data_IF_398445943038
#
_entry.id   IF_398445943038
#
_cell.length_a   1.000
_cell.length_b   1.000
_cell.length_c   1.000
_cell.angle_alpha   90.00
_cell.angle_beta   90.00
_cell.angle_gamma   90.00
#
_symmetry.space_group_name_H-M   'P 1'
#
loop_
_entity.id
_entity.type
_entity.pdbx_description
1 polymer ?
#
# COMPACT_ATOMS: atom_id res chain seq x y z
N UNK A 1 5.47 13.78 12.21
CA UNK A 1 7.35 13.47 11.86
C UNK A 1 7.34 12.34 11.23
N UNK A 2 8.42 12.15 9.57
CA UNK A 2 8.62 10.49 9.54
C UNK A 2 9.57 9.80 10.59
N UNK A 3 9.36 9.01 10.23
CA UNK A 3 9.66 8.12 11.83
C UNK A 3 10.73 6.52 10.37
N UNK A 4 12.12 6.60 10.88
CA UNK A 4 13.33 5.29 10.46
C UNK A 4 13.15 4.49 12.34
N UNK A 5 12.22 3.41 12.22
CA UNK A 5 12.56 2.42 12.96
C UNK A 5 11.62 2.52 14.45
N UNK A 6 10.63 3.73 14.22
CA UNK A 6 10.49 4.14 15.25
C UNK A 6 10.75 5.55 15.53
N UNK A 7 12.55 6.34 15.05
CA UNK A 7 12.31 6.99 15.51
C UNK A 7 12.63 8.56 14.49
N UNK A 8 12.36 9.86 14.91
CA UNK A 8 12.75 11.07 14.05
C UNK A 8 12.61 12.22 14.63
N UNK A 9 13.01 13.24 14.03
CA UNK A 9 13.02 14.71 14.57
C UNK A 9 11.92 15.20 14.40
N UNK A 10 11.96 16.46 15.22
CA UNK A 10 10.27 17.79 15.43
C UNK A 10 10.96 18.87 16.01
N UNK A 11 10.51 20.14 15.09
CA UNK A 11 10.99 21.05 15.41
C UNK A 11 12.59 21.31 15.28
N UNK A 12 13.68 20.26 15.02
CA UNK A 12 15.00 20.61 14.49
C UNK A 12 15.51 19.60 13.18
N UNK A 13 16.91 20.04 12.88
CA UNK A 13 17.27 19.69 11.91
C UNK A 13 18.76 18.82 11.92
N UNK A 14 19.06 17.01 11.78
CA UNK A 14 20.11 16.65 11.84
C UNK A 14 21.21 17.44 10.88
N UNK A 15 20.52 18.00 9.48
CA UNK A 15 21.38 19.33 8.14
C UNK A 15 20.95 20.30 8.54
N UNK A 16 20.85 20.70 9.50
CA UNK A 16 20.52 22.51 10.36
C UNK A 16 21.79 23.12 9.54
N UNK A 17 22.79 22.85 9.43
CA UNK A 17 23.95 23.16 9.08
C UNK A 17 23.77 23.54 7.31
N UNK A 18 23.12 22.46 6.64
CA UNK A 18 23.01 23.33 5.46
C UNK A 18 21.51 23.94 5.07
N UNK A 19 20.99 24.30 5.90
CA UNK A 19 19.55 24.78 5.78
C UNK A 19 19.46 26.52 6.14
N UNK A 20 18.71 27.16 6.13
CA UNK A 20 18.20 28.60 6.34
C UNK A 20 18.41 28.73 8.08
N UNK A 21 18.40 29.90 7.94
CA UNK A 21 19.04 30.13 9.86
C UNK A 21 17.93 29.84 10.54
N UNK A 22 16.80 29.68 10.30
CA UNK A 22 15.40 29.14 11.35
C UNK A 22 15.62 28.16 11.50
N UNK A 23 16.01 27.22 10.58
CA UNK A 23 15.93 25.63 11.56
C UNK A 23 17.01 25.18 12.27
N UNK A 24 16.59 25.09 13.78
CA UNK A 24 17.41 24.61 15.20
C UNK A 24 18.18 23.47 14.92
N UNK A 25 19.55 23.33 14.97
CA UNK A 25 19.80 22.19 14.88
C UNK A 25 19.74 20.64 16.02
N UNK A 26 19.50 19.84 15.96
CA UNK A 26 19.02 18.93 16.74
C UNK A 26 20.46 18.48 17.77
N UNK A 27 20.28 18.34 19.59
CA UNK A 27 21.18 17.76 20.16
C UNK A 27 21.35 16.65 20.62
N UNK A 28 21.47 15.60 19.79
CA UNK A 28 21.89 14.11 19.96
C UNK A 28 22.67 13.68 20.95
N UNK A 29 22.62 13.18 21.92
CA UNK A 29 24.09 12.41 22.85
C UNK A 29 23.61 11.01 22.54
N UNK A 30 23.07 10.47 21.79
CA UNK A 30 23.43 9.05 21.12
C UNK A 30 22.03 7.95 22.23
N UNK A 31 21.47 8.44 23.09
CA UNK A 31 20.33 7.86 24.10
C UNK A 31 19.06 8.17 24.12
N UNK A 32 18.65 9.19 23.34
CA UNK A 32 17.18 10.02 23.15
C UNK A 32 16.48 8.73 23.03
N UNK A 33 15.58 8.69 22.57
CA UNK A 33 14.25 8.19 21.99
C UNK A 33 13.87 8.73 20.97
N UNK A 34 14.49 9.65 20.53
CA UNK A 34 14.45 10.18 19.21
C UNK A 34 15.72 10.40 18.15
N UNK A 35 16.31 10.18 19.04
CA UNK A 35 17.88 9.61 18.06
C UNK A 35 17.95 9.23 16.78
N UNK A 36 18.18 9.67 15.81
CA UNK A 36 18.24 8.50 14.93
C UNK A 36 19.36 7.35 14.70
N UNK A 37 18.23 6.33 14.10
CA UNK A 37 18.88 5.01 14.43
C UNK A 37 20.06 4.88 13.13
N UNK A 38 21.31 4.88 13.49
CA UNK A 38 22.44 5.24 12.63
C UNK A 38 23.09 3.43 12.03
N UNK A 39 23.09 3.74 10.16
CA UNK A 39 23.24 2.63 10.17
C UNK A 39 25.15 2.26 9.83
N UNK A 40 25.47 1.41 10.77
CA UNK A 40 27.04 1.16 10.59
C UNK A 40 27.57 0.22 9.50
N UNK A 41 28.32 0.51 8.62
CA UNK A 41 29.20 -0.06 7.50
C UNK A 41 30.57 -0.18 7.28
N UNK A 42 31.08 -1.15 7.18
CA UNK A 42 32.25 -1.31 6.64
C UNK A 42 32.41 -0.91 4.94
N UNK A 43 33.63 -0.35 4.87
CA UNK A 43 33.60 -0.55 3.14
C UNK A 43 33.89 -1.02 2.60
N UNK A 44 34.05 -1.02 0.97
CA UNK A 44 34.15 -2.52 0.22
C UNK A 44 33.16 -3.50 1.02
N UNK A 45 32.00 -3.42 1.27
CA UNK A 45 31.22 -4.21 1.11
C UNK A 45 29.52 -4.16 0.93
N UNK A 46 29.52 -5.26 0.76
CA UNK A 46 27.82 -5.30 -0.20
C UNK A 46 26.94 -5.63 1.14
N UNK A 47 25.47 -4.61 1.64
CA UNK A 47 24.60 -4.80 2.09
C UNK A 47 23.63 -4.88 1.91
N UNK A 48 22.28 -5.54 2.20
CA UNK A 48 20.96 -5.96 2.23
C UNK A 48 20.03 -5.22 2.91
N UNK A 49 19.86 -3.96 2.03
CA UNK A 49 18.56 -3.12 3.35
C UNK A 49 17.27 -3.30 2.86
N UNK A 50 16.55 -4.07 4.02
CA UNK A 50 15.31 -4.26 3.97
C UNK A 50 14.50 -2.83 4.54
N UNK A 51 13.44 -2.58 3.70
CA UNK A 51 12.71 -1.45 3.62
C UNK A 51 11.24 -1.84 3.48
N UNK A 52 10.71 -1.11 5.14
CA UNK A 52 8.97 -1.86 4.46
C UNK A 52 8.44 -0.13 5.43
N UNK A 53 7.39 0.01 4.59
CA UNK A 53 6.25 1.27 5.00
C UNK A 53 5.07 0.58 5.21
N UNK A 54 5.09 0.64 7.12
CA UNK A 54 3.27 0.89 7.43
C UNK A 54 3.11 2.55 8.03
N UNK A 55 2.98 3.44 6.73
CA UNK A 55 3.13 4.56 6.90
C UNK A 55 0.59 4.57 7.08
N UNK A 56 0.75 5.55 7.89
CA UNK A 56 -1.09 5.90 8.01
C UNK A 56 -1.47 6.63 6.63
N UNK A 57 -0.23 7.64 6.17
CA UNK A 57 -1.05 8.41 5.44
C UNK A 57 0.11 8.68 4.35
N UNK A 58 1.80 8.95 4.35
CA UNK A 58 2.83 9.43 3.38
C UNK A 58 3.44 8.15 2.72
N UNK A 59 3.40 8.30 1.58
CA UNK A 59 3.62 8.33 -0.02
C UNK A 59 5.25 8.30 0.86
N UNK A 60 6.79 7.82 0.66
CA UNK A 60 8.16 8.03 1.23
C UNK A 60 8.89 8.17 -0.30
N UNK A 61 9.93 8.72 -0.59
CA UNK A 61 10.97 8.40 -1.53
C UNK A 61 12.25 8.34 -0.51
N UNK A 62 12.90 7.32 -1.00
CA UNK A 62 14.18 7.18 0.11
C UNK A 62 15.11 6.95 -1.27
N UNK A 63 16.07 7.93 -0.74
CA UNK A 63 17.43 7.96 -1.49
C UNK A 63 18.78 7.84 -0.20
N UNK A 64 20.13 7.56 -0.38
CA UNK A 64 21.33 7.27 -0.07
C UNK A 64 22.30 8.05 -0.64
N UNK A 65 23.06 9.49 0.01
CA UNK A 65 23.75 10.24 -0.74
C UNK A 65 25.09 9.48 -1.56
N UNK A 66 24.96 9.37 -2.44
CA UNK A 66 26.10 9.37 -3.56
C UNK A 66 26.15 7.25 -3.75
N UNK A 67 24.98 6.69 -3.88
CA UNK A 67 24.72 5.62 -3.51
C UNK A 67 23.91 5.38 -4.43
N UNK A 68 23.98 3.77 -5.44
CA UNK A 68 23.14 3.52 -6.06
C UNK A 68 22.61 2.08 -5.13
N UNK A 69 21.47 1.97 -5.68
CA UNK A 69 20.68 0.81 -4.59
C UNK A 69 20.25 -0.37 -5.83
N UNK A 70 20.68 -1.19 -5.98
CA UNK A 70 19.93 -2.65 -6.66
C UNK A 70 19.01 -2.95 -6.16
N UNK A 71 17.62 -2.66 -6.48
CA UNK A 71 16.91 -3.72 -6.10
C UNK A 71 16.60 -4.77 -6.71
N UNK A 72 16.49 -5.72 -5.74
CA UNK A 72 16.68 -7.31 -5.77
C UNK A 72 14.96 -7.92 -5.12
N UNK A 73 14.41 -7.46 -4.61
CA UNK A 73 13.10 -7.96 -3.59
C UNK A 73 11.98 -7.03 -3.89
N UNK A 74 10.76 -7.41 -3.88
CA UNK A 74 9.27 -6.30 -3.73
C UNK A 74 8.56 -7.07 -2.79
N UNK A 75 7.85 -7.16 -1.79
CA UNK A 75 6.74 -7.63 -1.11
C UNK A 75 7.18 -9.48 -0.77
N UNK A 76 8.18 -9.55 -0.84
CA UNK A 76 8.67 -10.90 -0.45
C UNK A 76 8.81 -11.96 -1.39
N UNK A 77 8.70 -11.00 -2.58
CA UNK A 77 8.96 -12.07 -4.04
C UNK A 77 10.04 -10.97 -4.91
N UNK A 78 11.54 -12.17 -5.34
CA UNK A 78 12.08 -11.25 -5.91
C UNK A 78 11.75 -10.89 -7.59
N UNK A 79 12.19 -9.73 -7.90
CA UNK A 79 12.33 -8.92 -8.98
C UNK A 79 13.37 -9.56 -9.66
N UNK A 80 13.30 -8.83 -11.04
CA UNK A 80 14.19 -9.47 -12.37
C UNK A 80 15.59 -7.52 -11.41
N UNK A 81 16.29 -7.81 -11.21
CA UNK A 81 17.16 -6.48 -10.25
C UNK A 81 17.58 -5.91 -11.56
N UNK A 82 17.53 -4.21 -10.95
CA UNK A 82 17.74 -3.23 -11.32
C UNK A 82 18.22 -1.79 -10.76
N UNK A 83 19.22 -1.25 -10.95
CA UNK A 83 19.64 -0.19 -10.16
C UNK A 83 18.84 1.55 -10.19
N UNK A 84 18.42 1.99 -9.22
CA UNK A 84 17.95 3.29 -9.23
C UNK A 84 18.88 4.39 -8.14
N UNK A 85 18.77 5.41 -8.16
CA UNK A 85 19.63 6.51 -7.44
C UNK A 85 18.77 6.47 -6.21
N UNK A 86 17.62 6.83 -6.14
CA UNK A 86 16.07 6.77 -5.38
C UNK A 86 15.22 5.96 -5.50
N UNK A 87 14.06 5.41 -4.38
CA UNK A 87 13.06 4.48 -4.44
C UNK A 87 11.56 4.79 -3.90
N UNK A 88 11.03 5.22 -4.84
CA UNK A 88 9.27 5.09 -4.11
C UNK A 88 8.72 3.46 -3.47
N UNK A 89 8.38 4.38 -1.71
CA UNK A 89 7.41 3.59 -1.24
C UNK A 89 6.47 3.98 -0.54
N UNK A 90 5.06 3.00 -0.98
CA UNK A 90 4.10 3.18 -0.56
C UNK A 90 3.69 2.51 0.64
N UNK A 91 2.78 2.72 1.77
CA UNK A 91 1.76 1.90 2.50
C UNK A 91 1.61 0.82 2.16
N UNK A 92 2.14 -0.27 3.04
CA UNK A 92 1.92 -1.71 2.74
C UNK A 92 3.27 -2.32 2.09
N UNK A 93 4.08 -1.53 1.39
CA UNK A 93 4.68 -2.39 0.35
C UNK A 93 6.57 -2.56 0.98
N UNK A 94 7.09 -3.93 0.81
CA UNK A 94 8.31 -3.68 1.02
C UNK A 94 9.22 -4.14 0.18
N UNK A 95 10.66 -3.82 0.24
CA UNK A 95 11.61 -3.85 -0.85
C UNK A 95 12.84 -4.29 0.17
N UNK A 96 13.46 -5.33 -0.93
CA UNK A 96 15.29 -4.91 -0.39
C UNK A 96 16.09 -4.61 -1.68
N UNK A 97 16.82 -3.59 -0.79
CA UNK A 97 17.81 -3.46 -1.73
C UNK A 97 19.01 -3.95 -1.38
N UNK A 98 19.95 -3.87 -2.66
CA UNK A 98 21.41 -3.89 -1.95
C UNK A 98 22.11 -2.74 -2.39
N UNK A 99 23.16 -2.31 -1.33
CA UNK A 99 24.51 -1.12 -1.81
C UNK A 99 25.28 -1.76 -1.77
N UNK A 100 26.49 -1.32 -1.85
CA UNK A 100 27.92 -1.69 -2.02
C UNK A 100 28.56 -0.12 -1.32
N UNK A 101 29.44 -0.24 -0.07
CA UNK A 101 29.78 0.65 0.40
C UNK A 101 31.50 1.40 -0.51
N UNK A 102 31.16 1.71 -1.77
CA UNK A 102 31.83 1.61 -2.65
C UNK A 102 32.76 3.46 -2.76
N UNK A 103 32.35 4.23 -1.92
CA UNK A 103 32.30 5.66 -1.86
C UNK A 103 33.77 5.77 -0.95
N UNK A 104 34.27 7.20 -0.52
CA UNK A 104 35.14 7.64 -0.17
C UNK A 104 35.41 7.22 1.34
N UNK A 105 35.87 6.00 1.69
CA UNK A 105 35.72 5.53 3.32
C UNK A 105 36.06 6.49 4.48
N UNK A 106 36.64 7.88 4.27
CA UNK A 106 36.99 8.79 4.82
C UNK A 106 35.41 9.14 5.26
N UNK A 107 34.48 9.70 4.83
CA UNK A 107 33.22 10.16 5.22
C UNK A 107 31.59 9.31 5.09
N UNK A 108 31.33 9.83 5.37
CA UNK A 108 29.85 9.21 6.33
C UNK A 108 28.92 10.29 5.15
N UNK A 109 27.98 9.72 4.86
CA UNK A 109 26.50 9.66 3.87
C UNK A 109 25.22 9.81 4.56
N UNK A 110 24.51 10.85 4.08
CA UNK A 110 22.98 10.80 4.67
C UNK A 110 22.03 9.27 3.98
N UNK A 111 21.04 8.94 4.83
CA UNK A 111 20.06 8.66 3.83
C UNK A 111 18.87 9.41 4.33
N UNK A 112 18.13 9.79 3.53
CA UNK A 112 16.91 10.32 3.27
C UNK A 112 15.70 9.58 3.40
N UNK A 113 14.68 9.74 3.84
CA UNK A 113 13.00 9.47 3.41
C UNK A 113 12.39 10.86 3.47
N UNK A 114 11.93 11.51 2.34
CA UNK A 114 11.03 12.60 2.03
C UNK A 114 9.68 12.16 1.52
N UNK A 115 8.85 12.96 1.66
CA UNK A 115 7.64 12.95 1.14
C UNK A 115 7.39 13.10 -0.12
N UNK A 116 6.56 12.33 -0.59
CA UNK A 116 6.68 12.38 -2.30
C UNK A 116 4.74 11.94 -2.44
N UNK A 117 3.80 11.78 -3.86
CA UNK A 117 2.59 12.21 -4.11
C UNK A 117 1.43 13.36 -3.05
N UNK A 118 1.87 13.77 -2.48
CA UNK A 118 1.18 15.23 -2.23
C UNK A 118 2.61 16.33 -1.45
N UNK A 119 1.26 17.12 -1.75
CA UNK A 119 2.48 18.33 -1.07
C UNK A 119 2.94 18.09 0.01
N UNK A 120 4.34 18.17 -0.04
CA UNK A 120 5.01 18.24 1.72
C UNK A 120 4.90 19.61 2.51
N UNK A 121 4.69 19.02 3.73
CA UNK A 121 4.25 19.68 4.90
C UNK A 121 5.20 19.20 6.21
N UNK A 122 5.85 18.48 5.87
CA UNK A 122 6.70 17.38 6.50
C UNK A 122 8.37 17.47 6.13
N UNK A 123 9.10 18.05 7.14
CA UNK A 123 10.43 17.92 6.96
C UNK A 123 10.61 16.33 6.94
N UNK A 124 12.16 15.87 5.79
CA UNK A 124 12.28 14.78 5.57
C UNK A 124 13.18 14.09 6.98
N UNK A 125 12.91 12.71 6.81
CA UNK A 125 13.26 11.51 7.95
C UNK A 125 14.95 11.52 7.77
N UNK A 126 15.56 12.07 8.85
CA UNK A 126 17.20 11.79 7.92
C UNK A 126 17.71 10.45 8.80
N UNK A 127 18.98 9.94 8.48
CA UNK A 127 19.59 9.16 9.22
C UNK A 127 21.24 9.09 8.56
N UNK A 128 22.19 8.20 9.21
CA UNK A 128 23.28 8.19 8.60
C UNK A 128 23.66 6.76 8.16
N UNK A 129 23.94 6.61 7.00
CA UNK A 129 25.35 5.51 6.77
C UNK A 129 26.37 5.80 6.88
N UNK A 130 27.02 5.19 8.01
CA UNK A 130 27.96 5.59 9.35
C UNK A 130 29.28 4.60 8.56
N UNK A 131 30.10 5.19 7.72
CA UNK A 131 31.34 4.36 7.48
C UNK A 131 32.11 3.99 8.36
N UNK A 132 32.44 2.62 8.93
CA UNK A 132 33.40 2.67 9.92
C UNK A 132 34.86 2.75 9.90
N UNK A 133 35.78 3.28 10.54
CA UNK A 133 35.99 3.73 11.89
C UNK A 133 35.52 4.75 11.80
N UNK A 134 34.78 5.82 10.93
CA UNK A 134 34.89 6.91 11.53
C UNK A 134 33.29 7.77 12.66
N UNK A 135 33.66 8.16 13.65
CA UNK A 135 33.17 9.38 14.12
C UNK A 135 31.65 9.36 13.69
N UNK A 136 30.18 9.07 14.15
CA UNK A 136 29.01 8.95 13.76
C UNK A 136 28.67 10.63 13.91
N UNK A 137 29.38 10.96 14.67
CA UNK A 137 29.25 12.66 15.20
C UNK A 137 29.90 13.41 13.58
N UNK A 138 30.60 12.90 12.77
CA UNK A 138 31.42 13.48 11.67
C UNK A 138 30.14 13.38 10.93
N UNK A 139 29.55 14.54 10.30
CA UNK A 139 28.75 14.75 9.51
C UNK A 139 29.13 14.85 8.34
N UNK A 140 27.85 13.64 7.52
CA UNK A 140 28.22 13.93 6.19
C UNK A 140 28.54 15.55 5.01
N UNK A 141 29.37 15.60 4.22
CA UNK A 141 30.03 16.85 3.57
C UNK A 141 28.91 17.60 2.61
N UNK A 142 28.18 17.03 1.80
CA UNK A 142 27.20 17.40 1.35
C UNK A 142 25.60 17.36 2.29
N UNK A 143 24.87 18.06 1.41
CA UNK A 143 23.29 18.19 2.11
C UNK A 143 22.97 16.92 1.57
N UNK A 144 21.89 16.49 2.50
CA UNK A 144 20.86 14.97 2.31
C UNK A 144 20.23 15.33 0.52
N UNK A 145 20.57 14.04 0.14
CA UNK A 145 19.46 14.08 -0.90
C UNK A 145 18.26 14.94 -0.73
N UNK A 146 18.04 15.25 -2.05
CA UNK A 146 16.90 16.06 -2.64
C UNK A 146 15.45 15.30 -3.11
N UNK A 147 14.38 15.20 -2.01
CA UNK A 147 13.30 14.15 -2.45
C UNK A 147 13.10 14.45 -4.20
N UNK A 148 12.38 14.00 -4.83
CA UNK A 148 11.95 14.34 -5.97
C UNK A 148 10.74 15.03 -5.47
N UNK A 149 9.81 15.87 -7.03
CA UNK A 149 9.29 16.68 -6.98
C UNK A 149 7.90 15.55 -6.71
N UNK A 150 7.32 16.25 -5.82
CA UNK A 150 6.25 15.56 -4.91
C UNK A 150 4.94 15.30 -5.52
N UNK A 151 5.09 15.53 -7.03
CA UNK A 151 3.86 15.96 -8.16
C UNK A 151 4.42 15.03 -9.68
N UNK A 152 5.53 15.41 -9.60
CA UNK A 152 5.85 14.15 -10.42
C UNK A 152 5.74 12.59 -10.37
N UNK A 153 4.70 12.21 -10.76
CA UNK A 153 4.07 11.29 -11.10
C UNK A 153 4.50 10.24 -12.15
N UNK A 154 5.38 11.27 -13.36
CA UNK A 154 6.15 10.14 -14.28
C UNK A 154 7.51 9.64 -13.87
N UNK A 155 8.13 10.23 -12.73
CA UNK A 155 9.02 9.94 -11.94
C UNK A 155 8.58 8.67 -11.90
N UNK A 156 7.28 8.98 -10.55
CA UNK A 156 7.24 7.76 -9.89
C UNK A 156 6.39 6.54 -10.37
N UNK A 157 5.92 6.60 -12.00
CA UNK A 157 5.11 5.20 -12.57
C UNK A 157 6.59 5.13 -13.43
N UNK A 158 7.18 5.47 -13.84
CA UNK A 158 8.69 5.23 -14.30
C UNK A 158 9.71 4.16 -13.52
N UNK A 159 9.67 4.43 -12.36
CA UNK A 159 10.21 3.66 -10.93
C UNK A 159 9.33 2.35 -10.96
N UNK A 160 7.37 2.62 -11.20
CA UNK A 160 6.95 1.39 -11.08
C UNK A 160 6.79 0.07 -11.91
N UNK A 161 7.07 0.94 -13.31
CA UNK A 161 7.25 -0.05 -14.75
C UNK A 161 7.91 -0.52 -14.47
N UNK A 162 9.25 -0.43 -14.16
CA UNK A 162 10.57 -0.84 -13.97
C UNK A 162 10.66 -2.36 -12.79
N UNK A 163 9.78 -2.17 -12.33
CA UNK A 163 8.89 -3.84 -11.35
C UNK A 163 8.92 -5.18 -12.42
N UNK A 164 9.41 -5.68 -12.19
CA UNK A 164 9.39 -7.03 -13.26
C UNK A 164 9.66 -8.08 -12.79
N UNK A 165 9.30 -9.18 -12.58
CA UNK A 165 9.42 -10.56 -11.61
C UNK A 165 10.61 -10.72 -12.12
N UNK A 166 11.14 -11.62 -11.23
CA UNK A 166 12.99 -12.30 -11.72
C UNK A 166 12.56 -13.00 -12.68
N UNK A 167 13.62 -13.40 -12.83
CA UNK A 167 13.66 -15.20 -14.05
C UNK A 167 13.02 -16.01 -13.76
N UNK A 168 12.11 -16.87 -13.94
CA UNK A 168 11.74 -18.55 -13.14
C UNK A 168 10.76 -18.19 -12.50
N UNK A 169 10.10 -16.97 -11.98
CA UNK A 169 8.96 -16.12 -11.28
C UNK A 169 7.90 -17.26 -11.92
N UNK A 170 6.69 -17.40 -11.43
CA UNK A 170 5.61 -17.89 -11.92
C UNK A 170 5.14 -16.90 -12.54
N UNK A 171 4.56 -17.38 -13.73
CA UNK A 171 3.63 -16.35 -14.77
C UNK A 171 2.36 -16.57 -14.11
N UNK A 172 1.43 -15.57 -14.76
CA UNK A 172 -0.17 -15.91 -13.96
C UNK A 172 -0.91 -17.00 -15.66
N UNK A 173 -1.82 -17.19 -15.01
CA UNK A 173 -2.79 -17.86 -15.78
C UNK A 173 -2.95 -16.96 -17.47
N UNK A 174 -3.16 -17.38 -18.13
CA UNK A 174 -3.18 -16.30 -19.73
C UNK A 174 -4.99 -16.44 -19.51
N UNK A 175 -5.72 -16.63 -19.11
CA UNK A 175 -6.79 -16.25 -19.03
C UNK A 175 -7.72 -16.43 -17.92
N UNK A 176 -8.74 -15.15 -17.79
CA UNK A 176 -9.30 -15.09 -16.01
C UNK A 176 -10.66 -15.68 -16.37
N UNK A 177 -11.30 -15.96 -15.67
CA UNK A 177 -12.92 -16.81 -15.10
C UNK A 177 -13.52 -16.11 -14.68
N UNK A 178 -13.27 -14.02 -13.80
CA UNK A 178 -13.69 -13.28 -14.10
C UNK A 178 -12.92 -11.65 -13.54
N UNK A 179 -13.36 -10.73 -14.20
CA UNK A 179 -13.03 -9.68 -14.01
C UNK A 179 -13.52 -8.37 -13.48
N UNK A 180 -13.30 -8.12 -12.25
CA UNK A 180 -14.11 -6.86 -11.55
C UNK A 180 -13.23 -5.60 -11.75
N UNK A 181 -14.67 -4.22 -12.03
CA UNK A 181 -13.80 -3.21 -12.44
C UNK A 181 -14.27 -2.04 -10.50
N UNK A 182 -13.71 -1.81 -10.18
CA UNK A 182 -13.49 -1.12 -8.99
C UNK A 182 -13.13 0.30 -9.37
N UNK A 183 -14.26 1.29 -9.06
CA UNK A 183 -14.23 2.68 -8.89
C UNK A 183 -14.13 3.55 -8.28
N UNK A 184 -12.92 4.00 -7.73
CA UNK A 184 -12.30 5.03 -6.35
C UNK A 184 -12.86 6.09 -6.63
N UNK A 185 -13.60 6.54 -5.84
CA UNK A 185 -14.53 7.88 -5.07
C UNK A 185 -14.28 8.40 -3.77
N UNK A 186 -13.83 9.87 -3.82
CA UNK A 186 -14.46 10.17 -2.62
C UNK A 186 -15.93 10.96 -2.77
N UNK A 187 -16.20 10.63 -1.60
CA UNK A 187 -18.07 11.13 -1.76
C UNK A 187 -18.62 11.96 -0.15
N UNK A 188 -19.55 12.31 -0.45
CA UNK A 188 -20.57 12.91 0.59
C UNK A 188 -21.55 11.73 0.89
N UNK A 189 -21.84 11.34 2.67
CA UNK A 189 -22.94 10.54 2.13
C UNK A 189 -23.32 11.11 3.64
N UNK A 190 -24.64 11.66 4.04
CA UNK A 190 -24.96 12.70 4.94
C UNK A 190 -24.68 13.15 5.72
N UNK A 191 -23.99 14.48 4.95
CA UNK A 191 -23.22 15.48 5.38
C UNK A 191 -21.40 14.88 5.39
N UNK A 192 -21.01 13.53 5.74
CA UNK A 192 -19.59 13.08 5.91
C UNK A 192 -18.84 12.54 4.45
N UNK A 193 -18.04 13.29 4.62
CA UNK A 193 -16.96 12.76 3.73
C UNK A 193 -16.56 11.07 3.99
N UNK A 194 -16.38 10.27 2.65
CA UNK A 194 -16.38 9.20 2.13
C UNK A 194 -15.75 8.74 1.63
N UNK A 195 -14.85 7.48 1.27
CA UNK A 195 -14.47 6.70 0.14
C UNK A 195 -15.07 5.83 0.31
N UNK A 196 -15.75 5.67 -1.39
CA UNK A 196 -16.41 4.51 -2.18
C UNK A 196 -15.71 3.81 -2.89
N UNK A 197 -16.36 2.53 -3.62
CA UNK A 197 -15.80 1.60 -4.27
C UNK A 197 -16.94 1.13 -4.89
N UNK A 198 -17.28 1.43 -6.53
CA UNK A 198 -18.91 1.39 -6.89
C UNK A 198 -19.65 2.59 -6.67
N UNK A 199 -19.46 3.31 -5.87
CA UNK A 199 -20.62 3.94 -4.84
C UNK A 199 -21.47 3.08 -4.08
N UNK A 200 -20.30 2.13 -3.20
CA UNK A 200 -20.51 1.59 -1.38
C UNK A 200 -19.32 1.88 -1.06
N UNK A 201 -19.70 2.61 0.06
CA UNK A 201 -18.33 2.98 1.20
C UNK A 201 -18.80 2.03 1.90
N UNK A 202 -17.84 1.03 2.55
CA UNK A 202 -17.27 -0.05 3.13
C UNK A 202 -17.70 0.36 4.69
N UNK A 203 -19.06 -0.78 5.13
CA UNK A 203 -19.05 -0.67 6.52
C UNK A 203 -19.72 -1.64 6.87
N UNK A 204 -17.61 -2.40 8.08
CA UNK A 204 -18.20 -3.54 8.53
C UNK A 204 -19.12 -3.73 9.76
N UNK A 205 -19.78 -5.09 9.89
CA UNK A 205 -20.62 -5.36 10.86
C UNK A 205 -19.81 -6.02 11.76
N UNK A 206 -20.25 -5.64 13.53
CA UNK A 206 -19.40 -6.15 14.54
C UNK A 206 -19.35 -7.56 14.67
N UNK A 207 -20.22 -8.41 13.73
CA UNK A 207 -20.01 -9.87 13.61
C UNK A 207 -18.68 -10.18 12.40
N UNK A 208 -17.72 -10.98 13.21
CA UNK A 208 -16.66 -11.46 12.19
C UNK A 208 -17.29 -12.11 10.73
N UNK A 209 -17.02 -11.55 9.57
CA UNK A 209 -17.42 -12.23 7.99
C UNK A 209 -17.30 -13.10 8.64
N UNK A 210 -15.96 -14.46 8.07
CA UNK A 210 -15.58 -15.61 8.49
C UNK A 210 -16.20 -16.44 9.39
N UNK A 211 -16.83 -15.50 10.37
CA UNK A 211 -17.71 -16.33 11.25
C UNK A 211 -19.18 -16.31 10.62
N UNK A 212 -19.38 -15.26 9.93
CA UNK A 212 -20.77 -14.81 9.75
C UNK A 212 -21.09 -15.70 7.98
N UNK A 213 -20.04 -16.06 7.12
CA UNK A 213 -20.20 -17.46 6.26
C UNK A 213 -20.01 -18.79 6.80
N UNK A 214 -19.43 -19.06 8.02
CA UNK A 214 -19.42 -20.30 8.82
C UNK A 214 -20.80 -20.63 9.26
N UNK A 215 -21.42 -20.26 9.95
CA UNK A 215 -22.36 -19.90 10.30
C UNK A 215 -24.16 -19.92 9.45
N UNK A 216 -23.51 -19.50 8.56
CA UNK A 216 -24.76 -18.71 7.48
C UNK A 216 -25.78 -17.86 7.97
N UNK A 217 -24.79 -16.91 8.58
CA UNK A 217 -26.13 -15.59 9.12
C UNK A 217 -26.58 -14.75 8.65
N UNK A 218 -26.68 -14.94 7.12
CA UNK A 218 -27.10 -13.85 5.62
C UNK A 218 -27.82 -12.93 6.98
N UNK A 219 -28.44 -12.66 7.56
CA UNK A 219 -29.45 -10.85 8.20
C UNK A 219 -28.17 -10.43 9.14
N UNK A 220 -27.43 -10.87 8.82
CA UNK A 220 -26.32 -9.54 9.95
C UNK A 220 -25.58 -8.88 8.40
N UNK A 221 -25.80 -8.77 7.47
CA UNK A 221 -24.76 -8.21 6.38
C UNK A 221 -25.76 -8.08 5.39
N UNK A 222 -25.43 -7.33 4.22
CA UNK A 222 -25.92 -7.48 2.66
C UNK A 222 -25.84 -8.31 2.00
N UNK A 223 -26.81 -9.25 1.46
CA UNK A 223 -26.81 -10.69 0.71
C UNK A 223 -26.47 -10.26 -1.02
N UNK A 224 -27.14 -9.16 -1.06
CA UNK A 224 -26.77 -8.59 -2.80
C UNK A 224 -25.29 -8.38 -2.80
N UNK A 225 -24.89 -8.81 -4.15
CA UNK A 225 -23.38 -9.05 -4.72
C UNK A 225 -23.70 -7.19 -4.88
N UNK A 226 -21.97 -6.78 -4.22
CA UNK A 226 -21.80 -5.60 -4.63
C UNK A 226 -21.67 -5.62 -6.08
N UNK A 227 -21.77 -3.74 -6.72
CA UNK A 227 -21.80 -3.66 -7.98
C UNK A 227 -19.95 -4.14 -8.40
N UNK A 228 -20.06 -4.94 -9.58
CA UNK A 228 -18.64 -5.62 -10.00
C UNK A 228 -17.80 -4.40 -11.27
N UNK A 229 -18.71 -3.31 -11.56
CA UNK A 229 -18.58 -2.26 -12.44
C UNK A 229 -19.38 -0.99 -12.47
N UNK A 230 -18.74 -0.01 -12.91
CA UNK A 230 -18.89 0.97 -12.87
C UNK A 230 -19.83 1.91 -13.86
N UNK A 231 -20.98 2.90 -14.06
CA UNK A 231 -21.20 3.33 -15.50
C UNK A 231 -20.54 3.77 -16.53
N UNK A 232 -20.29 3.35 -17.81
CA UNK A 232 -20.07 3.64 -18.65
C UNK A 232 -19.89 5.17 -19.30
N UNK A 233 -20.96 5.44 -18.66
CA UNK A 233 -20.82 7.30 -19.21
C UNK A 233 -20.33 8.11 -17.88
N UNK A 234 -19.45 7.59 -16.33
CA UNK A 234 -18.91 7.82 -15.38
C UNK A 234 -17.66 8.90 -16.26
N UNK A 235 -17.78 9.87 -16.37
CA UNK A 235 -16.46 10.92 -16.16
C UNK A 235 -15.78 10.98 -15.17
N UNK A 236 -14.31 10.45 -14.88
CA UNK A 236 -13.62 10.32 -14.16
C UNK A 236 -12.59 11.65 -13.68
N UNK A 237 -12.80 12.47 -14.93
CA UNK A 237 -12.14 14.06 -14.70
C UNK A 237 -12.68 14.79 -14.17
N UNK A 238 -14.29 14.59 -13.55
CA UNK A 238 -14.99 15.84 -12.48
C UNK A 238 -15.15 14.81 -11.36
N UNK A 239 -15.44 16.04 -10.50
CA UNK A 239 -15.88 15.83 -9.17
C UNK A 239 -17.38 14.66 -8.95
N UNK A 240 -17.42 13.63 -8.47
CA UNK A 240 -18.68 12.62 -8.55
C UNK A 240 -19.68 12.99 -8.07
N UNK A 241 -20.47 12.96 -9.25
CA UNK A 241 -21.73 13.84 -8.89
C UNK A 241 -22.73 12.75 -7.92
N UNK A 242 -23.12 13.53 -6.67
CA UNK A 242 -23.30 12.56 -6.03
C UNK A 242 -24.51 12.28 -5.04
N UNK A 243 -25.87 11.82 -6.27
CA UNK A 243 -26.96 11.12 -6.19
C UNK A 243 -27.18 9.99 -5.41
N UNK A 244 -26.30 9.08 -5.30
CA UNK A 244 -26.95 7.43 -5.57
C UNK A 244 -25.31 6.46 -4.25
N UNK A 245 -24.36 7.79 -3.74
CA UNK A 245 -23.52 6.86 -2.99
C UNK A 245 -24.13 6.39 -1.92
N UNK A 246 -23.55 5.16 -1.08
CA UNK A 246 -24.11 4.51 -0.40
C UNK A 246 -23.51 4.02 0.62
N UNK A 247 -24.07 3.55 2.12
CA UNK A 247 -22.80 2.37 2.75
C UNK A 247 -23.26 0.63 2.40
N UNK A 248 -22.46 0.20 2.49
CA UNK A 248 -22.76 -1.37 2.47
C UNK A 248 -21.49 -1.94 2.91
N UNK A 249 -22.46 -3.29 3.61
CA UNK A 249 -21.35 -4.07 4.22
C UNK A 249 -21.47 -5.72 3.33
N UNK A 250 -21.64 -5.72 1.82
CA UNK A 250 -21.89 -6.97 0.85
C UNK A 250 -20.44 -7.38 0.48
N UNK A 251 -20.49 -8.82 -0.35
CA UNK A 251 -19.11 -9.55 -0.44
C UNK A 251 -19.17 -9.66 -1.69
N UNK A 252 -18.04 -9.49 -2.18
CA UNK A 252 -17.92 -10.20 -3.33
C UNK A 252 -18.03 -11.89 -3.19
N UNK A 253 -18.37 -12.54 -3.09
CA UNK A 253 -18.05 -13.67 -3.65
C UNK A 253 -17.40 -14.95 -4.94
N UNK A 254 -15.87 -15.38 -4.28
CA UNK A 254 -15.02 -15.75 -5.44
C UNK A 254 -15.51 -17.22 -5.20
N UNK A 255 -15.47 -17.62 -6.47
CA UNK A 255 -15.21 -19.26 -6.85
C UNK A 255 -13.85 -19.92 -6.25
N UNK A 256 -13.69 -20.90 -5.44
CA UNK A 256 -12.47 -21.57 -4.80
C UNK A 256 -11.91 -22.04 -6.54
N UNK A 257 -10.46 -21.84 -6.35
CA UNK A 257 -9.73 -22.13 -7.40
C UNK A 257 -9.78 -21.26 -8.80
N UNK A 258 -10.42 -20.31 -9.11
CA UNK A 258 -10.71 -19.46 -10.23
C UNK A 258 -9.65 -18.23 -10.15
N UNK A 259 -9.12 -17.82 -11.75
CA UNK A 259 -8.56 -16.76 -12.08
C UNK A 259 -9.21 -15.58 -12.14
N UNK A 260 -8.85 -14.23 -10.97
CA UNK A 260 -9.73 -12.74 -11.14
C UNK A 260 -8.99 -12.08 -11.37
N UNK A 261 -9.51 -11.06 -12.52
CA UNK A 261 -8.71 -9.63 -12.78
C UNK A 261 -9.21 -8.99 -11.97
N UNK A 262 -8.71 -8.00 -11.64
CA UNK A 262 -9.23 -6.71 -10.47
C UNK A 262 -9.06 -5.60 -11.52
N UNK A 263 -9.38 -4.61 -12.04
CA UNK A 263 -8.77 -3.18 -12.78
C UNK A 263 -9.72 -2.40 -11.54
N UNK A 264 -8.27 -1.57 -10.89
CA UNK A 264 -8.45 -0.51 -10.17
C UNK A 264 -8.48 1.20 -11.41
N UNK A 265 -9.66 1.38 -10.95
CA UNK A 265 -10.16 2.61 -11.48
C UNK A 265 -9.86 3.80 -10.85
N UNK A 266 -9.03 5.04 -10.94
CA UNK A 266 -9.43 5.96 -10.07
C UNK A 266 -9.52 6.97 -10.83
N UNK A 267 -10.19 8.29 -10.66
CA UNK A 267 -11.08 9.23 -10.55
C UNK A 267 -10.66 10.81 -9.42
N UNK A 268 -11.23 11.56 -10.11
CA UNK A 268 -10.95 12.98 -9.63
C UNK A 268 -11.91 12.69 -8.17
N UNK A 269 -11.90 13.14 -6.74
CA UNK A 269 -11.78 13.40 -5.76
C UNK A 269 -13.26 14.48 -5.81
N UNK A 270 -13.61 15.02 -4.70
CA UNK A 270 -14.48 15.87 -4.29
C UNK A 270 -14.15 17.33 -4.90
N UNK A 271 -12.90 17.68 -4.46
CA UNK A 271 -12.34 18.54 -4.93
C UNK A 271 -11.81 18.46 -6.85
N UNK A 272 -12.00 19.86 -8.02
CA UNK A 272 -12.09 19.61 -8.90
C UNK A 272 -10.18 19.62 -9.14
N UNK A 273 -10.19 18.83 -10.32
CA UNK A 273 -8.44 18.43 -10.75
C UNK A 273 -7.38 17.94 -9.36
N UNK A 274 -8.17 17.31 -8.47
CA UNK A 274 -7.45 16.40 -7.25
C UNK A 274 -7.60 15.09 -7.84
N UNK A 275 -7.04 14.15 -8.06
CA UNK A 275 -6.96 12.76 -7.75
C UNK A 275 -5.62 12.50 -6.99
N UNK A 276 -5.46 11.53 -6.07
CA UNK A 276 -4.67 10.65 -5.34
C UNK A 276 -4.25 9.31 -5.39
N UNK A 277 -2.64 9.53 -4.93
CA UNK A 277 -2.68 8.00 -4.92
C UNK A 277 -3.06 7.12 -3.97
N UNK A 278 -3.63 5.76 -4.40
CA UNK A 278 -3.87 5.13 -3.11
C UNK A 278 -3.46 3.75 -3.57
N UNK A 279 -2.22 3.36 -3.03
CA UNK A 279 -1.99 1.90 -2.58
C UNK A 279 -3.21 0.97 -2.09
N UNK A 280 -3.23 -0.12 -2.97
CA UNK A 280 -4.21 -1.15 -2.79
C UNK A 280 -3.55 -2.55 -1.98
N UNK A 281 -4.20 -2.61 -1.12
CA UNK A 281 -3.50 -4.28 -0.36
C UNK A 281 -4.42 -5.38 -0.37
N UNK A 282 -3.57 -6.49 -0.99
CA UNK A 282 -5.12 -8.10 -0.79
C UNK A 282 -4.41 -8.79 0.37
N UNK A 283 -5.10 -9.21 1.52
CA UNK A 283 -5.12 -9.99 2.08
C UNK A 283 -5.05 -11.25 1.77
N UNK A 284 -4.06 -12.66 2.63
CA UNK A 284 -4.09 -14.20 2.13
C UNK A 284 -3.76 -14.28 0.55
N UNK A 285 -3.45 -13.24 -0.16
CA UNK A 285 -2.72 -13.30 -1.59
C UNK A 285 -1.80 -12.22 -2.03
N UNK A 286 -0.69 -13.17 -2.98
CA UNK A 286 -0.10 -12.31 -3.86
C UNK A 286 -0.77 -11.98 -4.98
N UNK A 287 -0.64 -11.09 -6.01
CA UNK A 287 -1.33 -10.92 -7.31
C UNK A 287 -0.37 -10.79 -8.08
N UNK A 288 -0.59 -10.48 -8.89
CA UNK A 288 0.54 -10.13 -10.27
C UNK A 288 -0.33 -9.16 -10.73
N UNK A 289 0.94 -7.92 -10.78
CA UNK A 289 0.64 -6.83 -11.44
C UNK A 289 0.59 -6.66 -12.78
N UNK A 290 -0.63 -6.87 -13.50
CA UNK A 290 -0.82 -6.83 -15.37
C UNK A 290 -0.22 -5.85 -15.96
N UNK A 291 -0.59 -4.45 -15.20
CA UNK A 291 -0.39 -3.25 -15.60
C UNK A 291 -0.65 -1.92 -14.99
N UNK A 292 -0.09 -0.85 -15.64
CA UNK A 292 -0.66 0.38 -15.38
C UNK A 292 -1.18 0.76 -16.94
N UNK A 293 -1.90 1.94 -16.31
CA UNK A 293 -2.51 2.89 -17.56
C UNK A 293 -3.13 4.26 -17.25
N UNK A 294 -3.28 5.41 -17.96
CA UNK A 294 -3.90 6.55 -17.81
C UNK A 294 -5.21 6.46 -18.37
N UNK A 295 -5.99 7.70 -17.64
CA UNK A 295 -7.44 7.28 -18.20
C UNK A 295 -8.44 6.11 -17.90
N UNK A 296 -9.51 6.23 -18.25
CA UNK A 296 -10.35 5.12 -17.95
C UNK A 296 -10.37 4.01 -18.69
N UNK A 297 -10.03 2.55 -18.19
CA UNK A 297 -9.95 1.75 -18.05
C UNK A 297 -10.65 0.72 -19.71
N UNK A 298 -10.26 0.16 -20.84
CA UNK A 298 -10.90 0.23 -21.99
C UNK A 298 -10.55 -1.35 -22.25
N UNK A 299 -11.41 -2.06 -23.23
CA UNK A 299 -11.08 -3.12 -23.61
C UNK A 299 -9.60 -2.95 -24.71
N UNK A 300 -9.75 -2.19 -25.09
CA UNK A 300 -8.03 -1.77 -25.95
C UNK A 300 -6.64 -1.38 -24.83
N UNK A 301 -6.50 -1.55 -23.74
CA UNK A 301 -5.94 -1.99 -22.65
C UNK A 301 -5.53 -3.38 -22.27
N UNK A 302 -6.50 -4.21 -22.63
CA UNK A 302 -6.05 -5.66 -22.14
C UNK A 302 -5.11 -6.26 -22.83
N UNK A 303 -4.73 -5.72 -23.90
CA UNK A 303 -3.72 -6.09 -25.02
C UNK A 303 -2.08 -5.53 -24.54
N UNK A 304 -2.10 -4.36 -23.37
CA UNK A 304 -0.99 -3.91 -23.20
C UNK A 304 -0.68 -4.92 -22.10
N UNK A 305 -1.68 -5.26 -21.62
CA UNK A 305 -1.29 -6.30 -19.86
C UNK A 305 -0.11 -7.03 -20.28
N UNK A 306 0.57 -6.80 -19.27
CA UNK A 306 2.28 -7.38 -18.86
C UNK A 306 1.99 -9.29 -18.67
N UNK A 307 1.33 -10.43 -19.49
CA UNK A 307 1.32 -11.78 -19.02
C UNK A 307 2.73 -12.25 -19.09
N UNK A 308 3.88 -11.58 -19.40
CA UNK A 308 4.93 -12.15 -19.84
C UNK A 308 5.85 -12.28 -18.85
N UNK A 309 5.95 -11.27 -17.44
CA UNK A 309 6.83 -11.14 -16.66
C UNK A 309 6.57 -10.12 -15.22
N UNK A 310 4.85 -10.21 -15.50
CA UNK A 310 4.56 -9.30 -14.59
C UNK A 310 4.81 -9.90 -12.73
N UNK A 311 5.21 -8.65 -11.94
CA UNK A 311 6.17 -8.62 -10.60
C UNK A 311 4.63 -9.15 -9.50
N UNK A 312 5.03 -10.53 -8.90
CA UNK A 312 4.01 -10.69 -7.43
C UNK A 312 4.04 -9.85 -6.54
N UNK A 313 2.84 -9.28 -6.33
CA UNK A 313 2.94 -8.18 -4.66
C UNK A 313 1.60 -8.23 -3.94
N UNK A 314 1.79 -8.21 -2.57
CA UNK A 314 0.80 -7.61 -1.77
C UNK A 314 -0.01 -6.17 -2.00
N UNK A 315 0.74 -5.36 -2.49
CA UNK A 315 0.54 -4.04 -2.39
C UNK A 315 0.71 -3.22 -3.84
N UNK A 316 -0.34 -2.59 -4.56
CA UNK A 316 -0.34 -2.05 -5.56
C UNK A 316 -0.58 -0.22 -5.31
N UNK A 317 -0.36 0.45 -6.22
CA UNK A 317 -1.14 1.67 -6.53
C UNK A 317 -1.72 2.03 -7.43
N UNK A 318 -2.45 2.60 -7.35
CA UNK A 318 -3.05 3.48 -9.05
C UNK A 318 -2.73 4.78 -8.93
N UNK A 319 -1.75 5.56 -9.26
CA UNK A 319 -2.01 6.82 -9.80
C UNK A 319 -3.40 7.59 -10.10
N UNK A 320 -3.05 9.01 -10.15
CA UNK A 320 -4.07 9.91 -10.74
C UNK A 320 -4.77 10.09 -11.56
N UNK A 321 -5.72 10.10 -12.14
CA UNK A 321 -6.60 9.93 -13.10
C UNK A 321 -6.61 8.33 -14.12
N UNK A 322 -5.49 7.51 -13.76
CA UNK A 322 -5.10 6.40 -14.23
C UNK A 322 -5.74 4.78 -13.27
N UNK A 323 -5.36 3.59 -13.92
CA UNK A 323 -6.16 2.46 -13.93
C UNK A 323 -4.80 1.83 -13.37
N UNK A 324 -5.05 0.59 -12.64
CA UNK A 324 -3.98 -0.61 -12.52
C UNK A 324 -4.93 -1.83 -12.61
N UNK A 325 -4.25 -2.74 -13.03
CA UNK A 325 -5.07 -4.35 -13.51
C UNK A 325 -3.65 -5.12 -12.54
N UNK A 326 -4.42 -6.15 -11.88
CA UNK A 326 -4.03 -6.86 -11.02
C UNK A 326 -4.83 -8.38 -11.53
N UNK A 327 -4.58 -9.55 -10.79
CA UNK A 327 -4.42 -10.95 -10.98
C UNK A 327 -4.07 -11.79 -10.34
N UNK A 328 -5.10 -12.61 -9.63
CA UNK A 328 -4.46 -13.78 -8.93
C UNK A 328 -5.41 -14.90 -8.68
N UNK A 329 -5.32 -15.92 -8.19
CA UNK A 329 -6.16 -16.98 -7.78
C UNK A 329 -6.66 -17.23 -6.80
N UNK A 330 -7.93 -17.25 -6.45
CA UNK A 330 -8.79 -17.44 -5.57
C UNK A 330 -8.86 -18.85 -4.69
N UNK A 331 -7.33 -19.24 -4.45
CA UNK A 331 -7.10 -20.42 -4.17
C UNK A 331 -6.70 -20.86 -2.30
N UNK A 332 -7.11 -19.38 -2.02
CA UNK A 332 -7.18 -19.80 0.03
C UNK A 332 -8.41 -19.37 0.54
N UNK A 333 -8.95 -20.22 1.11
CA UNK A 333 -10.08 -20.56 1.64
C UNK A 333 -10.34 -19.38 2.68
N UNK A 334 -11.41 -18.54 2.99
CA UNK A 334 -10.95 -17.16 3.69
C UNK A 334 -12.19 -16.24 3.40
N UNK A 335 -11.88 -15.27 4.34
CA UNK A 335 -12.63 -14.04 4.28
C UNK A 335 -11.85 -12.88 4.05
N UNK A 336 -11.15 -12.17 2.99
CA UNK A 336 -9.83 -11.52 2.57
C UNK A 336 -10.43 -9.94 2.61
N UNK A 337 -9.74 -9.30 3.25
CA UNK A 337 -9.94 -7.20 2.83
C UNK A 337 -8.80 -7.26 1.63
N UNK A 338 -9.67 -6.60 0.49
CA UNK A 338 -9.21 -5.55 -0.25
C UNK A 338 -9.07 -4.16 -0.16
N UNK A 339 -8.22 -3.52 0.26
CA UNK A 339 -8.39 -2.29 0.51
C UNK A 339 -7.55 -1.51 0.41
N UNK A 340 -7.55 0.01 0.02
CA UNK A 340 -6.77 1.06 0.73
C UNK A 340 -6.01 1.18 1.73
N UNK A 341 -4.43 0.70 1.65
CA UNK A 341 -3.83 1.01 2.39
C UNK A 341 -3.26 2.53 3.52
N UNK A 342 -4.19 3.32 3.00
CA UNK A 342 -3.93 4.79 3.43
C UNK A 342 -5.12 4.16 5.02
N UNK A 343 -5.32 4.17 5.91
CA UNK A 343 -5.18 4.70 7.62
C UNK A 343 -6.46 5.08 7.39
N UNK A 344 -6.67 6.28 7.41
CA UNK A 344 -7.67 7.46 6.98
C UNK A 344 -8.74 6.93 5.84
N UNK A 345 -8.38 6.18 4.38
CA UNK A 345 -8.66 6.17 3.86
C UNK A 345 -9.93 4.74 4.03
N UNK A 346 -9.22 3.71 4.40
CA UNK A 346 -10.00 2.69 5.10
C UNK A 346 -10.80 3.00 6.25
N UNK A 347 -10.54 3.94 7.24
CA UNK A 347 -11.36 4.49 7.95
C UNK A 347 -12.76 4.83 7.77
N UNK A 348 -12.58 5.66 6.58
CA UNK A 348 -13.66 6.31 5.88
C UNK A 348 -14.15 5.37 4.69
N UNK A 349 -14.04 3.88 4.53
CA UNK A 349 -14.77 2.80 3.98
C UNK A 349 -14.19 2.96 2.73
N UNK A 350 -13.03 3.02 2.04
CA UNK A 350 -11.94 2.01 1.10
C UNK A 350 -11.63 1.18 0.87
N UNK A 351 -12.78 0.27 0.69
CA UNK A 351 -12.31 -0.97 0.77
C UNK A 351 -13.44 -1.94 0.46
N UNK A 352 -12.83 -3.38 -0.02
CA UNK A 352 -13.98 -4.59 -0.33
C UNK A 352 -13.71 -5.27 0.24
N UNK A 353 -14.53 -6.61 0.56
CA UNK A 353 -14.27 -7.69 1.18
C UNK A 353 -14.74 -8.99 0.49
N UNK A 354 -13.69 -9.84 -0.21
CA UNK A 354 -13.80 -10.98 -1.23
C UNK A 354 -13.69 -12.33 -0.34
N UNK A 355 -15.25 -13.14 -0.39
CA UNK A 355 -15.80 -14.62 0.14
C UNK A 355 -14.70 -15.83 -0.70
N UNK A 356 -13.66 -16.20 -0.26
CA UNK A 356 -13.45 -17.46 -1.23
C UNK A 356 -13.48 -18.38 -0.11
N UNK A 357 -14.98 -19.66 -0.59
CA UNK A 357 -15.69 -20.45 0.52
C UNK A 357 -15.77 -20.48 1.54
N UNK A 358 -15.42 -19.41 2.25
CA UNK A 358 -15.34 -18.83 3.84
C UNK A 358 -16.13 -20.20 4.58
N UNK A 359 -17.30 -20.63 4.06
CA UNK A 359 -18.02 -21.55 5.30
C UNK A 359 -17.01 -22.61 5.47
N UNK A 360 -16.12 -22.92 4.43
CA UNK A 360 -15.65 -24.61 4.83
C UNK A 360 -14.34 -24.29 5.13
N UNK A 361 -13.72 -22.86 6.04
CA UNK A 361 -12.88 -23.07 6.58
C UNK A 361 -12.76 -23.81 7.95
N UNK A 362 -12.35 -24.50 8.63
CA UNK A 362 -12.19 -25.84 9.82
C UNK A 362 -11.39 -24.58 10.57
N UNK A 363 -11.68 -25.28 11.93
CA UNK A 363 -10.87 -25.03 13.26
C UNK A 363 -10.72 -23.52 13.14
N UNK A 364 -11.64 -22.90 13.56
CA UNK A 364 -12.36 -21.35 13.87
C UNK A 364 -11.49 -21.56 15.52
N UNK A 365 -10.69 -20.39 16.01
CA UNK A 365 -10.50 -20.51 17.19
C UNK A 365 -12.03 -19.75 17.86
N UNK A 366 -12.54 -20.62 18.84
CA UNK A 366 -14.12 -20.10 19.60
C UNK A 366 -13.95 -18.60 20.00
N UNK A 367 -11.93 -17.93 20.30
CA UNK A 367 -12.08 -16.65 20.71
C UNK A 367 -12.42 -15.92 19.20
N UNK A 368 -11.91 -16.02 18.17
CA UNK A 368 -12.54 -15.11 16.86
C UNK A 368 -13.55 -15.25 16.78
N UNK A 369 -14.69 -16.13 17.19
CA UNK A 369 -16.25 -16.21 17.31
C UNK A 369 -16.84 -15.36 17.92
N UNK A 370 -16.13 -15.20 19.71
CA UNK A 370 -16.40 -14.47 20.47
C UNK A 370 -17.56 -13.65 20.35
N UNK A 371 -17.81 -13.10 19.35
CA UNK A 371 -18.96 -11.75 19.44
C UNK A 371 -19.69 -11.45 18.49
N UNK A 372 -20.84 -10.14 18.18
CA UNK A 372 -21.90 -10.22 17.26
C UNK A 372 -22.89 -10.96 17.70
N UNK A 373 -23.37 -11.52 16.58
CA UNK A 373 -25.01 -12.07 16.76
C UNK A 373 -24.06 -13.58 16.66
N UNK A 374 -23.20 -14.21 16.35
CA UNK A 374 -22.01 -15.41 16.93
C UNK A 374 -22.49 -15.77 18.31
N UNK A 375 -21.90 -14.80 19.43
CA UNK A 375 -21.69 -15.38 20.51
C UNK A 375 -23.19 -14.98 21.28
N UNK A 376 -24.36 -14.55 20.48
CA UNK A 376 -25.70 -14.48 20.81
C UNK A 376 -26.22 -15.95 21.01
N UNK A 377 -26.14 -16.28 19.68
CA UNK A 377 -26.82 -17.58 19.19
C UNK A 377 -26.18 -18.82 20.05
N UNK A 378 -24.87 -18.90 20.28
CA UNK A 378 -24.38 -19.99 21.16
C UNK A 378 -24.69 -19.51 22.27
N UNK A 379 -24.66 -18.40 23.30
CA UNK A 379 -25.53 -18.23 24.31
C UNK A 379 -26.90 -18.69 24.35
N UNK A 380 -27.53 -18.34 23.47
CA UNK A 380 -29.06 -18.79 23.60
C UNK A 380 -28.96 -20.12 23.57
N UNK A 381 -28.02 -20.89 22.65
CA UNK A 381 -28.11 -22.25 22.92
C UNK A 381 -27.72 -23.21 24.10
N UNK A 382 -27.10 -22.57 24.78
CA UNK A 382 -26.42 -22.66 26.12
C UNK A 382 -27.28 -23.00 27.33
N UNK A 383 -28.37 -21.94 26.91
CA UNK A 383 -29.26 -21.27 28.10
C UNK A 383 -30.51 -22.54 28.08
N UNK A 384 -30.96 -22.82 26.85
CA UNK A 384 -31.80 -23.72 26.85
C UNK A 384 -31.17 -25.26 26.86
N UNK A 385 -30.28 -25.40 26.57
CA UNK A 385 -29.30 -27.08 27.22
C UNK A 385 -29.03 -27.10 28.85
N UNK A 386 -29.61 -25.96 28.91
CA UNK A 386 -29.14 -26.21 30.59
C UNK A 386 -30.88 -26.09 31.32
N UNK A 387 -31.32 -27.25 31.78
CA UNK A 387 -33.13 -27.28 32.40
C UNK A 387 -32.59 -26.39 33.96
#
# INVERSE_FOLDING_TARGET
>A
SLLINGRGQYNCSLAAHYSEPSLKPCNFKGGEKCAPQILHVQPNKTYRLRIASNTALASLNLAIGKHKMLVVEADGNYVDPFVVDDLDIYSGQSYSVLITTDQDPSNNYWLSIGVTGRKPETPNGLTLLNYLPNSASKLPISPPPVTPQWDDYNHSKSFSNRILAAKGSQTPPRFYDRQIILLNTQNTIDGYRKWAVNNVSLVLPSTPYLGLMKHELHHVYDQDSPPENFPTNYDIMKPPVNPNTTTGSGVYRLHFNTTVDVILQNANALEENVSKIHPWHLHGHDFWVLGYGEGKFSQKDEWKLNLRNPPLRNTVVIFPYGWTAIRFIADNRGVWAFHCHIEAHLHMGMGVIFDIDGRNVKNIPPEALACGEIARTFIKKAKISNP
#
